data_IF_475137346959
#
_entry.id   IF_475137346959
#
_cell.length_a   1.000
_cell.length_b   1.000
_cell.length_c   1.000
_cell.angle_alpha   90.00
_cell.angle_beta   90.00
_cell.angle_gamma   90.00
#
_symmetry.space_group_name_H-M   'P 1'
#
loop_
_entity.id
_entity.type
_entity.pdbx_description
1 polymer ?
#
# COMPACT_ATOMS: atom_id res chain seq x y z
N UNK A 1 -0.69 14.24 10.33
CA UNK A 1 -0.78 14.99 8.99
C UNK A 1 -1.20 13.36 8.44
N UNK A 2 -2.55 13.72 7.60
CA UNK A 2 -2.83 12.36 6.89
C UNK A 2 -1.90 11.82 5.89
N UNK A 3 -1.72 10.53 6.25
CA UNK A 3 -1.12 9.87 5.16
C UNK A 3 -1.73 10.12 3.30
N UNK A 4 -1.27 10.32 2.20
CA UNK A 4 -1.43 10.42 1.09
C UNK A 4 -2.37 9.65 0.83
N UNK A 5 -2.74 8.64 1.45
CA UNK A 5 -4.17 7.94 1.37
C UNK A 5 -5.22 7.77 2.40
N UNK A 6 -5.29 8.98 3.34
CA UNK A 6 -6.15 9.41 3.70
C UNK A 6 -5.86 9.27 5.56
N UNK A 7 -5.17 7.95 5.63
CA UNK A 7 -5.03 7.55 7.15
C UNK A 7 -4.66 8.45 8.26
N UNK A 8 -4.96 8.55 9.49
CA UNK A 8 -4.35 9.11 10.72
C UNK A 8 -2.80 8.51 10.76
N UNK A 9 -2.08 9.14 11.46
CA UNK A 9 -0.98 8.57 12.00
C UNK A 9 -0.90 7.65 12.72
N UNK A 10 0.19 6.23 13.00
CA UNK A 10 -0.84 5.52 13.62
C UNK A 10 0.33 5.64 15.17
N UNK A 11 0.34 5.23 15.78
CA UNK A 11 0.93 4.77 17.16
C UNK A 11 0.94 3.76 17.51
N UNK A 12 2.10 3.94 17.94
CA UNK A 12 2.32 2.20 18.63
C UNK A 12 2.63 0.97 17.86
N UNK A 13 2.69 -0.33 18.41
CA UNK A 13 2.98 -1.65 17.63
C UNK A 13 1.57 -2.37 16.79
N UNK A 14 0.77 -2.01 17.77
CA UNK A 14 -0.75 -2.72 17.84
C UNK A 14 -1.52 -1.73 16.64
N UNK A 15 -1.62 -0.82 16.52
CA UNK A 15 -2.25 0.03 15.84
C UNK A 15 -1.58 0.02 14.21
N UNK A 16 -0.25 0.07 14.13
CA UNK A 16 0.45 -0.22 13.03
C UNK A 16 0.27 -1.57 11.91
N UNK A 17 0.46 -2.28 12.91
CA UNK A 17 0.56 -4.12 12.88
C UNK A 17 -0.33 -4.73 12.90
N UNK A 18 -1.54 -5.35 13.73
CA UNK A 18 -2.43 -5.71 14.44
C UNK A 18 -3.39 -5.21 13.85
N UNK A 19 -3.82 -4.19 14.06
CA UNK A 19 -5.15 -3.62 13.49
C UNK A 19 -5.24 -3.53 12.03
N UNK A 20 -4.32 -3.29 11.13
CA UNK A 20 -4.23 -3.38 9.95
C UNK A 20 -4.08 -4.64 9.25
N UNK A 21 -3.34 -5.90 9.82
CA UNK A 21 -3.67 -7.30 9.74
C UNK A 21 -5.00 -7.64 9.30
N UNK A 22 -5.76 -7.62 10.64
CA UNK A 22 -7.20 -8.07 11.09
C UNK A 22 -7.86 -7.44 10.14
N UNK A 23 -7.89 -5.89 9.80
CA UNK A 23 -8.83 -5.23 8.72
C UNK A 23 -8.84 -5.95 7.23
N UNK A 24 -7.41 -6.24 6.88
CA UNK A 24 -7.46 -6.58 5.35
C UNK A 24 -7.32 -8.33 5.12
N UNK A 25 -6.81 -8.72 5.89
CA UNK A 25 -6.24 -10.49 5.61
C UNK A 25 -7.05 -11.07 5.51
N UNK A 26 -8.57 -10.86 5.37
CA UNK A 26 -9.63 -11.65 4.70
C UNK A 26 -9.62 -11.32 3.23
N UNK A 27 -9.30 -10.23 2.66
CA UNK A 27 -9.96 -9.33 1.48
C UNK A 27 -8.34 -9.00 0.83
N UNK A 28 -7.19 -8.73 1.37
CA UNK A 28 -6.09 -8.61 0.75
C UNK A 28 -5.35 -9.92 1.04
N UNK A 29 -4.69 -10.46 -0.58
CA UNK A 29 -3.76 -11.33 -0.61
C UNK A 29 -2.22 -10.81 -1.71
N UNK A 30 -0.96 -10.69 -1.16
CA UNK A 30 0.15 -10.12 -1.43
C UNK A 30 1.24 -10.96 -1.77
N UNK A 31 1.95 -10.94 -3.15
CA UNK A 31 2.89 -11.97 -3.61
C UNK A 31 3.89 -10.91 -4.18
N UNK A 32 4.89 -11.16 -3.03
CA UNK A 32 6.18 -10.47 -2.90
C UNK A 32 6.65 -10.94 -4.43
N UNK A 33 7.25 -10.02 -5.22
CA UNK A 33 8.05 -10.20 -6.55
C UNK A 33 9.38 -10.17 -6.52
N UNK A 34 9.91 -8.74 -5.49
CA UNK A 34 11.41 -8.50 -5.81
C UNK A 34 11.33 -7.94 -4.15
N UNK A 35 12.43 -7.73 -3.61
CA UNK A 35 12.61 -6.79 -2.39
C UNK A 35 14.14 -6.55 -2.13
N UNK A 36 14.50 -5.36 -2.11
CA UNK A 36 15.94 -4.60 -1.89
C UNK A 36 15.72 -3.73 -0.76
N UNK A 37 17.00 -4.32 0.39
CA UNK A 37 17.31 -3.67 1.69
C UNK A 37 18.55 -2.24 0.94
N UNK A 38 18.59 -1.73 1.65
CA UNK A 38 19.70 -0.44 1.91
C UNK A 38 19.50 0.19 3.20
N UNK A 39 20.52 -0.47 4.39
CA UNK A 39 20.51 0.08 5.97
C UNK A 39 19.33 0.24 6.17
N UNK A 40 19.00 1.24 6.73
CA UNK A 40 17.81 1.40 7.63
C UNK A 40 16.18 1.52 6.53
N UNK A 41 16.48 1.05 5.03
CA UNK A 41 15.74 1.37 3.77
C UNK A 41 15.09 0.34 3.31
N UNK A 42 14.17 -0.19 3.16
CA UNK A 42 13.95 -1.68 2.33
C UNK A 42 12.50 -0.73 1.02
N UNK A 43 12.38 -1.49 0.12
CA UNK A 43 11.38 -1.11 -1.34
C UNK A 43 11.44 -2.45 -1.66
N UNK A 44 10.30 -3.23 -1.80
CA UNK A 44 9.81 -4.28 -2.57
C UNK A 44 8.66 -4.11 -3.51
N UNK A 45 8.54 -5.13 -4.21
CA UNK A 45 7.31 -4.55 -5.41
C UNK A 45 6.91 -6.27 -5.16
N UNK A 46 5.37 -6.02 -4.97
CA UNK A 46 4.14 -6.93 -5.03
C UNK A 46 3.29 -6.59 -5.91
N UNK A 47 2.89 -7.81 -6.01
CA UNK A 47 1.26 -8.03 -6.92
C UNK A 47 0.11 -8.14 -5.55
N UNK A 48 -1.28 -7.03 -5.55
CA UNK A 48 -1.67 -7.15 -4.80
C UNK A 48 -3.00 -7.91 -5.41
N UNK A 49 -3.80 -8.81 -4.61
CA UNK A 49 -5.48 -9.34 -5.28
C UNK A 49 -6.26 -8.68 -3.61
N UNK A 50 -7.09 -8.28 -4.21
CA UNK A 50 -8.16 -7.08 -3.31
C UNK A 50 -9.60 -7.51 -3.31
N UNK A 51 -10.35 -7.72 -2.54
CA UNK A 51 -11.40 -8.35 -3.09
C UNK A 51 -12.16 -9.55 -2.42
N UNK A 52 -13.29 -10.06 -2.68
CA UNK A 52 -14.09 -11.41 -2.71
C UNK A 52 -14.67 -11.61 -3.99
N UNK A 53 -14.87 -12.69 -4.15
CA UNK A 53 -15.77 -13.05 -5.84
C UNK A 53 -17.19 -12.94 -5.46
N UNK A 54 -17.42 -12.53 -6.55
CA UNK A 54 -16.63 -12.43 -7.79
C UNK A 54 -16.10 -11.14 -8.24
N UNK A 55 -15.95 -9.98 -7.26
CA UNK A 55 -15.10 -8.58 -7.62
C UNK A 55 -13.89 -8.51 -6.94
N UNK A 56 -13.10 -9.53 -7.97
CA UNK A 56 -11.42 -9.56 -7.11
C UNK A 56 -10.86 -9.08 -8.54
N UNK A 57 -10.29 -7.92 -7.61
CA UNK A 57 -9.17 -6.76 -8.09
C UNK A 57 -7.52 -7.40 -8.52
N UNK A 58 -6.67 -6.83 -9.35
CA UNK A 58 -5.56 -7.15 -8.80
C UNK A 58 -4.63 -5.84 -9.60
N UNK A 59 -3.45 -5.41 -8.37
CA UNK A 59 -2.67 -4.46 -8.91
C UNK A 59 -1.42 -4.62 -8.37
N UNK A 60 -0.09 -4.02 -9.14
CA UNK A 60 1.37 -4.29 -8.47
C UNK A 60 1.13 -2.76 -7.50
N UNK A 61 2.30 -2.61 -6.52
CA UNK A 61 2.33 -1.92 -6.29
C UNK A 61 4.09 -1.83 -5.97
N UNK A 62 4.84 -0.59 -5.76
CA UNK A 62 6.18 -0.98 -4.68
C UNK A 62 5.72 0.15 -3.78
N UNK A 63 6.14 -0.65 -2.47
CA UNK A 63 6.42 0.16 -0.71
C UNK A 63 7.43 0.32 -0.35
N UNK A 64 7.54 1.35 -0.10
CA UNK A 64 9.19 1.52 0.45
C UNK A 64 8.88 1.73 2.38
N UNK A 65 9.80 1.49 2.97
CA UNK A 65 9.88 1.96 4.43
C UNK A 65 11.61 1.73 4.46
N UNK A 66 11.20 3.27 5.40
CA UNK A 66 12.48 3.77 6.04
C UNK A 66 12.16 3.94 7.51
N UNK A 67 13.16 3.69 8.39
CA UNK A 67 12.89 3.88 9.57
C UNK A 67 13.99 4.41 10.45
N UNK A 68 13.61 5.63 10.54
CA UNK A 68 14.45 6.93 11.78
C UNK A 68 14.94 6.00 12.87
N UNK A 69 16.08 6.90 13.68
CA UNK A 69 16.90 6.65 14.74
C UNK A 69 15.99 5.95 15.93
N UNK A 70 14.80 7.25 15.73
CA UNK A 70 13.62 7.08 17.27
C UNK A 70 12.95 6.06 17.11
N UNK A 71 13.39 5.25 15.83
CA UNK A 71 11.86 4.30 15.75
C UNK A 71 10.95 4.54 15.02
N UNK A 72 10.62 5.32 14.54
CA UNK A 72 9.49 6.17 13.29
C UNK A 72 9.90 5.09 11.87
N UNK A 73 8.57 4.95 11.33
CA UNK A 73 8.81 4.42 10.34
C UNK A 73 8.27 5.17 9.10
N UNK A 74 8.21 5.35 8.20
CA UNK A 74 7.68 5.79 6.86
C UNK A 74 7.70 4.85 6.06
N UNK A 75 6.54 4.58 5.78
CA UNK A 75 5.91 3.97 4.69
C UNK A 75 5.10 4.79 3.25
N UNK A 76 5.52 4.52 2.05
CA UNK A 76 5.31 5.12 0.79
C UNK A 76 4.53 3.85 0.06
N UNK A 77 3.34 4.13 -0.45
CA UNK A 77 3.09 2.72 -1.50
C UNK A 77 2.87 3.80 -2.60
N UNK A 78 3.90 3.18 -3.61
CA UNK A 78 3.50 3.88 -5.32
C UNK A 78 2.62 2.44 -5.93
N UNK A 79 2.01 3.34 -6.95
CA UNK A 79 0.95 2.52 -7.88
C UNK A 79 1.31 2.73 -9.41
N UNK A 80 1.01 1.83 -10.13
CA UNK A 80 1.01 2.37 -11.49
C UNK A 80 -0.18 3.12 -12.22
N UNK A 81 0.30 4.41 -12.40
CA UNK A 81 -0.97 4.92 -12.60
C UNK A 81 -0.81 5.12 -14.54
N UNK A 82 -2.13 5.27 -15.34
CA UNK A 82 -2.78 5.32 -16.53
C UNK A 82 -1.85 6.72 -16.58
N UNK A 83 -1.58 7.29 -18.01
CA UNK A 83 -1.26 8.67 -17.94
C UNK A 83 -2.58 9.47 -18.42
N UNK A 84 -3.89 8.58 -18.31
CA UNK A 84 -5.10 9.52 -18.50
C UNK A 84 -5.25 10.45 -17.41
N UNK A 85 -4.83 9.56 -16.19
CA UNK A 85 -4.99 9.79 -14.64
C UNK A 85 -4.09 11.62 -14.50
N UNK A 86 -4.47 12.38 -14.09
CA UNK A 86 -4.43 14.16 -13.87
C UNK A 86 -3.66 13.99 -12.81
N UNK A 87 -2.64 15.14 -11.96
CA UNK A 87 -2.02 15.23 -10.83
C UNK A 87 -3.61 15.46 -9.85
N UNK A 88 -4.94 15.87 -10.26
CA UNK A 88 -5.74 16.53 -9.48
C UNK A 88 -7.18 15.18 -9.33
N UNK A 89 -6.72 13.99 -9.93
CA UNK A 89 -7.55 12.95 -10.09
C UNK A 89 -7.50 12.16 -8.85
N UNK A 90 -8.59 11.23 -8.36
CA UNK A 90 -8.72 10.45 -7.41
C UNK A 90 -7.76 9.32 -8.07
N UNK A 91 -6.31 8.79 -7.28
CA UNK A 91 -5.86 7.41 -8.06
C UNK A 91 -6.65 6.03 -7.91
N UNK A 92 -7.56 6.28 -6.52
CA UNK A 92 -7.81 4.99 -6.29
C UNK A 92 -9.50 4.62 -6.94
N UNK A 93 -9.87 5.61 -7.68
CA UNK A 93 -11.27 5.53 -8.36
C UNK A 93 -10.52 4.56 -9.39
N UNK A 94 -9.35 4.60 -10.21
CA UNK A 94 -8.38 4.01 -11.06
C UNK A 94 -8.23 2.40 -10.88
N UNK A 95 -7.84 2.32 -9.55
CA UNK A 95 -7.51 0.92 -8.93
C UNK A 95 -8.66 0.30 -8.51
N UNK A 96 -9.46 0.52 -8.09
CA UNK A 96 -10.86 0.17 -7.32
C UNK A 96 -11.86 -0.40 -8.64
N UNK A 97 -12.23 0.56 -9.68
CA UNK A 97 -13.08 0.65 -10.15
C UNK A 97 -12.95 -0.05 -11.85
N UNK A 98 -12.02 -0.78 -11.89
CA UNK A 98 -11.22 -1.91 -12.76
C UNK A 98 -11.67 -1.66 -14.18
N UNK A 99 -10.89 -1.09 -14.94
CA UNK A 99 -11.25 -0.68 -16.35
C UNK A 99 -12.77 -1.25 -16.93
N UNK A 100 -14.07 -0.96 -17.20
CA UNK A 100 -14.92 -1.99 -17.63
C UNK A 100 -14.46 -2.04 -18.99
#
# INVERSE_FOLDING_TARGET
MYDPVGTEEKHGFDAATSDAFDMFQAILKIRMITVQVNGNEMAWVCENTFGTEPDVGTAYSIETFAWAEDGELLIKTYYPMPETVGADADPYAHLLNGDQ
#
